data_IF_861916117919
#
_entry.id   IF_861916117919
#
_cell.length_a   1.000
_cell.length_b   1.000
_cell.length_c   1.000
_cell.angle_alpha   90.00
_cell.angle_beta   90.00
_cell.angle_gamma   90.00
#
_symmetry.space_group_name_H-M   'P 1'
#
loop_
_entity.id
_entity.type
_entity.pdbx_description
1 polymer ?
#
# COMPACT_ATOMS: atom_id res chain seq x y z
N UNK A 1 3.18 -16.75 7.19
CA UNK A 1 3.67 -16.57 8.38
C UNK A 1 3.01 -14.65 8.77
N UNK A 2 2.47 -15.29 9.80
CA UNK A 2 1.66 -13.57 10.38
C UNK A 2 2.22 -13.02 11.82
N UNK A 3 2.52 -12.11 11.36
CA UNK A 3 2.78 -11.76 12.42
C UNK A 3 1.59 -10.22 13.23
N UNK A 4 0.82 -10.59 14.45
CA UNK A 4 -0.48 -9.95 14.81
C UNK A 4 0.26 -8.30 15.32
N UNK A 5 -0.54 -7.54 14.53
CA UNK A 5 0.40 -5.89 14.78
C UNK A 5 -0.76 -5.72 15.54
N UNK A 6 -1.48 -4.62 16.74
CA UNK A 6 -2.52 -3.86 16.84
C UNK A 6 -2.32 -2.44 16.04
N UNK A 7 -3.54 -2.37 15.70
CA UNK A 7 -3.89 -0.89 15.35
C UNK A 7 -4.90 -0.11 16.19
N UNK A 8 -4.98 1.20 16.61
CA UNK A 8 -6.10 1.79 17.12
C UNK A 8 -7.25 1.38 16.62
N UNK A 9 -8.51 1.20 17.43
CA UNK A 9 -9.77 1.17 17.21
C UNK A 9 -10.08 2.22 15.90
N UNK A 10 -9.84 3.37 16.21
CA UNK A 10 -10.32 4.52 15.05
C UNK A 10 -9.49 4.50 13.78
N UNK A 11 -8.56 4.44 13.52
CA UNK A 11 -7.79 3.77 12.64
C UNK A 11 -8.39 2.44 11.98
N UNK A 12 -8.38 1.65 12.39
CA UNK A 12 -9.76 0.56 11.80
C UNK A 12 -10.51 0.96 11.16
N UNK A 13 -11.33 1.66 12.08
CA UNK A 13 -12.57 2.28 11.75
C UNK A 13 -12.59 3.06 10.21
N UNK A 14 -11.40 3.83 10.22
CA UNK A 14 -11.03 4.57 8.65
C UNK A 14 -10.33 3.32 7.98
N UNK A 15 -9.79 2.54 8.00
CA UNK A 15 -9.58 1.73 7.20
C UNK A 15 -10.73 0.86 6.34
N UNK A 16 -11.55 0.48 7.57
CA UNK A 16 -12.40 -0.30 6.73
C UNK A 16 -13.27 0.72 6.01
N UNK A 17 -13.66 2.08 5.98
CA UNK A 17 -14.40 2.88 5.51
C UNK A 17 -13.75 2.89 3.75
N UNK A 18 -12.12 3.37 4.11
CA UNK A 18 -11.54 3.24 3.17
C UNK A 18 -11.30 2.18 1.94
N UNK A 19 -11.11 1.51 2.60
CA UNK A 19 -11.02 0.17 1.83
C UNK A 19 -11.89 -0.34 0.85
N UNK A 20 -13.58 0.39 1.76
CA UNK A 20 -14.59 -0.56 0.22
C UNK A 20 -14.59 0.93 -0.80
N UNK A 21 -14.00 2.24 -0.37
CA UNK A 21 -13.80 2.94 -1.43
C UNK A 21 -12.68 2.84 -2.14
N UNK A 22 -11.73 2.04 -2.12
CA UNK A 22 -9.95 1.84 -2.66
C UNK A 22 -10.65 0.33 -3.55
N UNK A 23 -11.43 -0.10 -2.89
CA UNK A 23 -11.87 -1.88 -3.21
C UNK A 23 -10.41 -2.31 -2.60
N UNK A 24 -10.20 -2.60 -1.91
CA UNK A 24 -9.02 -2.82 -0.85
C UNK A 24 -9.74 -3.99 0.18
N UNK A 25 -8.98 -4.61 1.09
CA UNK A 25 -9.36 -5.23 2.04
C UNK A 25 -8.32 -4.64 3.50
N UNK A 26 -9.21 -4.66 4.16
CA UNK A 26 -8.64 -3.98 5.56
C UNK A 26 -7.20 -3.89 5.49
N UNK A 27 -6.79 -5.20 5.57
CA UNK A 27 -5.80 -4.90 6.00
C UNK A 27 -4.81 -4.68 4.58
N UNK A 28 -5.10 -4.47 3.55
CA UNK A 28 -4.65 -4.07 2.57
C UNK A 28 -4.50 -2.38 2.62
N UNK A 29 -5.59 -2.24 3.16
CA UNK A 29 -5.38 -0.56 2.94
C UNK A 29 -4.68 -0.25 3.98
N UNK A 30 -4.54 -0.69 4.94
CA UNK A 30 -3.38 -0.40 6.23
C UNK A 30 -2.18 -0.81 5.77
N UNK A 31 -1.67 -2.03 5.70
CA UNK A 31 -0.47 -1.36 4.41
C UNK A 31 -0.48 -0.83 3.51
N UNK A 32 -1.11 -0.37 2.80
CA UNK A 32 -0.96 0.84 1.68
C UNK A 32 -0.39 2.61 2.26
N UNK A 33 -1.75 2.82 3.60
CA UNK A 33 -1.03 3.51 4.40
C UNK A 33 0.28 3.43 4.92
N UNK A 34 0.84 2.56 5.16
CA UNK A 34 2.17 2.28 6.17
C UNK A 34 2.85 2.54 5.54
N UNK A 35 3.04 1.68 3.71
CA UNK A 35 4.08 1.98 3.21
C UNK A 35 4.26 3.49 2.84
N UNK A 36 3.24 4.46 2.31
CA UNK A 36 3.22 5.68 1.86
C UNK A 36 3.89 6.45 3.27
N UNK A 37 3.20 6.34 4.25
CA UNK A 37 4.35 7.02 5.40
C UNK A 37 5.76 6.55 5.78
N UNK A 38 6.13 5.39 5.40
CA UNK A 38 7.33 4.98 5.57
C UNK A 38 8.30 5.53 4.23
N UNK A 39 7.35 5.41 3.41
CA UNK A 39 8.70 6.29 2.42
C UNK A 39 8.15 8.09 2.36
N UNK A 40 7.31 8.26 3.26
CA UNK A 40 7.13 9.73 3.28
C UNK A 40 8.19 10.20 4.23
N UNK A 41 8.09 9.06 4.93
CA UNK A 41 9.36 9.45 6.50
C UNK A 41 10.93 9.18 5.77
N UNK A 42 10.85 8.62 5.16
CA UNK A 42 12.50 8.06 4.54
C UNK A 42 12.80 9.04 3.47
N UNK A 43 12.11 9.84 2.87
CA UNK A 43 12.41 11.16 2.08
C UNK A 43 11.02 11.83 2.46
N UNK A 44 11.59 12.94 3.13
CA UNK A 44 10.91 13.81 3.45
C UNK A 44 10.93 14.97 2.23
N UNK A 45 11.45 14.94 1.31
CA UNK A 45 11.38 16.48 0.74
C UNK A 45 10.46 15.59 -0.64
N UNK A 46 9.95 14.60 -1.19
CA UNK A 46 9.18 14.05 -1.61
C UNK A 46 7.73 14.46 -1.41
N UNK A 47 6.77 14.85 -2.16
CA UNK A 47 5.73 14.87 -2.39
C UNK A 47 4.79 14.07 -2.30
N UNK A 48 3.49 13.48 -1.89
CA UNK A 48 2.52 12.64 -2.01
C UNK A 48 2.74 12.24 -3.61
N UNK A 49 2.26 13.25 -4.42
CA UNK A 49 2.30 12.88 -5.92
C UNK A 49 3.34 12.03 -6.27
N UNK A 50 4.27 11.93 -5.65
CA UNK A 50 5.98 11.40 -5.94
C UNK A 50 5.72 10.08 -5.83
N UNK A 51 5.59 10.01 -4.41
CA UNK A 51 5.33 8.90 -3.30
C UNK A 51 4.60 7.97 -4.24
N UNK A 52 3.50 8.30 -4.35
CA UNK A 52 2.11 7.67 -5.00
C UNK A 52 2.59 7.22 -6.78
N UNK A 53 3.48 7.91 -7.22
CA UNK A 53 3.88 7.02 -8.48
C UNK A 53 4.97 6.23 -8.45
N UNK A 54 5.63 6.34 -7.37
CA UNK A 54 7.01 5.42 -6.87
C UNK A 54 6.48 4.02 -6.42
N UNK A 55 4.89 3.99 -6.02
CA UNK A 55 4.52 2.74 -5.20
C UNK A 55 3.91 1.74 -6.59
N UNK A 56 3.05 2.56 -7.12
CA UNK A 56 2.45 2.38 -8.36
C UNK A 56 3.23 1.44 -9.40
N UNK A 57 4.28 2.50 -9.70
CA UNK A 57 5.76 1.92 -10.38
C UNK A 57 6.18 0.69 -9.88
N UNK A 58 6.24 0.60 -8.95
CA UNK A 58 6.88 -0.72 -7.89
C UNK A 58 5.21 -2.10 -8.12
N UNK A 59 4.37 -1.93 -8.29
CA UNK A 59 3.31 -2.62 -8.38
C UNK A 59 3.14 -3.24 -9.70
N UNK A 60 3.33 -2.08 -10.69
CA UNK A 60 3.55 -2.34 -12.27
C UNK A 60 4.65 -3.47 -12.80
N UNK A 61 5.63 -2.66 -12.00
CA UNK A 61 6.88 -3.81 -12.37
C UNK A 61 6.65 -5.53 -12.30
N UNK A 62 6.35 -5.49 -10.83
CA UNK A 62 5.96 -7.08 -10.02
C UNK A 62 5.08 -7.77 -10.79
N UNK A 63 3.65 -6.75 -11.64
CA UNK A 63 2.51 -7.89 -12.38
C UNK A 63 3.60 -8.02 -13.57
N UNK A 64 4.59 -7.07 -14.22
CA UNK A 64 5.03 -7.47 -15.37
C UNK A 64 5.64 -8.55 -15.43
N UNK A 65 6.47 -8.73 -14.25
CA UNK A 65 7.39 -10.07 -14.00
C UNK A 65 6.37 -11.10 -14.17
N UNK A 66 5.39 -11.25 -13.35
CA UNK A 66 3.91 -12.30 -13.38
C UNK A 66 3.56 -12.58 -14.36
N UNK A 67 3.51 -11.73 -15.59
CA UNK A 67 3.13 -11.47 -16.54
C UNK A 67 4.15 -12.59 -17.52
N UNK A 68 5.49 -11.84 -17.68
CA UNK A 68 6.42 -12.73 -18.29
C UNK A 68 6.50 -13.85 -17.64
N UNK A 69 6.20 -14.78 -16.68
CA UNK A 69 6.38 -16.09 -16.30
C UNK A 69 5.04 -16.59 -17.00
N UNK A 70 3.78 -16.15 -17.17
CA UNK A 70 2.73 -16.57 -17.92
C UNK A 70 3.38 -17.04 -19.51
N UNK A 71 3.62 -16.00 -19.58
CA UNK A 71 4.18 -16.33 -21.56
C UNK A 71 5.20 -17.35 -21.71
N UNK A 72 6.24 -17.26 -20.70
CA UNK A 72 7.18 -17.89 -20.79
C UNK A 72 6.81 -19.53 -20.46
#
# INVERSE_FOLDING_TARGET
>A
MSNAVRVSEDLLREAKIFSKIDKRSVTGQIEHWARIGKCAEENPDLTYSLIKEILIGLVELEEGESSEYRFG
#
